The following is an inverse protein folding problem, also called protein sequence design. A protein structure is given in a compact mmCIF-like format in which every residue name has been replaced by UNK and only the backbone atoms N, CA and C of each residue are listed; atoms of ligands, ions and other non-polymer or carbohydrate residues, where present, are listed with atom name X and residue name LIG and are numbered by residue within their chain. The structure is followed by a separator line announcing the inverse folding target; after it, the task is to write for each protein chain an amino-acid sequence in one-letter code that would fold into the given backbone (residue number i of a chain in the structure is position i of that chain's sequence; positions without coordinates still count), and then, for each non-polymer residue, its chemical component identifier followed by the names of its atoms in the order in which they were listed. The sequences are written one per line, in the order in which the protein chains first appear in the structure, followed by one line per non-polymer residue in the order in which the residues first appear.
data_IF_003630741316
#
_entry.id   IF_003630741316
#
_cell.length_a   1.000
_cell.length_b   1.000
_cell.length_c   1.000
_cell.angle_alpha   90.00
_cell.angle_beta   90.00
_cell.angle_gamma   90.00
#
_symmetry.space_group_name_H-M   'P 1'
#
loop_
_entity.id
_entity.type
_entity.pdbx_description
1 polymer ?
#
# COMPACT_ATOMS: atom_id res chain seq x y z
N UNK A 1 -3.22 -9.52 0.98
CA UNK A 1 -4.64 -9.89 -0.10
C UNK A 1 -5.15 -9.04 -0.62
N UNK A 2 -6.01 -8.38 -0.08
CA UNK A 2 -6.96 -7.30 -0.79
C UNK A 2 -6.05 -6.26 -1.73
N UNK A 3 -5.25 -5.62 -1.10
CA UNK A 3 -4.47 -4.79 -1.55
C UNK A 3 -3.51 -4.60 -2.50
N UNK A 4 -3.26 -6.27 -2.81
CA UNK A 4 -2.42 -6.43 -3.60
C UNK A 4 -2.62 -6.94 -4.68
N UNK A 5 -4.19 -7.03 -4.86
CA UNK A 5 -5.57 -7.53 -5.72
C UNK A 5 -6.08 -6.10 -6.23
N UNK A 6 -5.84 -4.84 -5.82
CA UNK A 6 -6.51 -3.70 -5.55
C UNK A 6 -7.83 -3.69 -5.72
N UNK A 7 -8.42 -4.78 -5.15
CA UNK A 7 -9.72 -4.78 -4.23
C UNK A 7 -10.35 -3.34 -3.34
N UNK A 8 -10.55 -2.59 -4.58
CA UNK A 8 -10.47 -1.14 -3.31
C UNK A 8 -11.84 -1.20 -2.07
N UNK A 9 -13.00 -1.99 -2.91
CA UNK A 9 -14.19 -1.67 -2.03
C UNK A 9 -13.85 -3.33 -0.29
N UNK A 10 -12.65 -3.94 -0.65
CA UNK A 10 -12.71 -4.74 0.55
C UNK A 10 -11.62 -4.43 1.34
N UNK A 11 -10.67 -3.33 1.19
CA UNK A 11 -9.85 -2.37 1.49
C UNK A 11 -10.80 -1.45 2.07
N UNK A 12 -11.55 -0.93 2.09
CA UNK A 12 -12.08 -0.35 2.53
C UNK A 12 -12.99 -0.79 3.55
N UNK A 13 -13.60 -2.09 3.19
CA UNK A 13 -14.35 -2.62 4.22
C UNK A 13 -13.73 -2.92 5.29
N UNK A 14 -12.53 -3.73 5.06
CA UNK A 14 -11.54 -3.71 5.90
C UNK A 14 -11.05 -2.56 7.18
N UNK A 15 -11.12 -1.43 6.52
CA UNK A 15 -10.59 -0.12 7.04
C UNK A 15 -12.00 0.14 8.18
N UNK A 16 -12.84 0.35 7.59
CA UNK A 16 -14.20 0.98 8.41
C UNK A 16 -14.47 0.14 9.35
N UNK A 17 -13.79 -1.44 9.74
CA UNK A 17 -14.29 -2.42 10.56
C UNK A 17 -12.69 -2.18 11.44
N UNK A 18 -12.28 -1.41 11.98
CA UNK A 18 -10.93 -1.72 12.35
C UNK A 18 -9.80 -1.97 12.07
N UNK A 19 -9.81 -2.63 10.94
CA UNK A 19 -8.61 -2.89 10.66
C UNK A 19 -7.36 -2.71 10.41
N UNK A 20 -5.92 -3.16 11.29
CA UNK A 20 -4.72 -2.08 11.47
C UNK A 20 -4.29 -2.14 10.26
N UNK A 21 -4.38 -0.61 10.20
CA UNK A 21 -3.61 0.29 8.74
C UNK A 21 -1.99 -0.26 8.38
N UNK A 22 -1.45 -0.51 9.63
CA UNK A 22 0.27 -0.53 9.31
C UNK A 22 0.31 -2.32 10.00
N UNK A 23 -0.85 -3.36 9.78
CA UNK A 23 -0.46 -4.46 9.84
C UNK A 23 0.54 -4.84 8.90
N UNK A 24 1.63 -5.70 9.66
CA UNK A 24 2.39 -6.46 9.12
C UNK A 24 2.09 -7.84 8.63
N UNK A 25 2.48 -8.37 7.38
CA UNK A 25 2.30 -9.99 7.15
C UNK A 25 2.45 -10.30 5.47
N UNK A 26 2.81 -11.45 5.48
CA UNK A 26 3.13 -12.11 4.07
C UNK A 26 4.13 -11.25 3.67
N UNK A 27 4.71 -12.00 1.99
CA UNK A 27 5.79 -11.44 1.41
C UNK A 27 5.80 -9.89 1.54
N UNK A 28 4.97 -9.05 0.59
CA UNK A 28 5.20 -7.77 0.89
C UNK A 28 4.54 -6.70 1.92
N UNK A 29 4.85 -7.07 3.19
CA UNK A 29 4.79 -6.91 4.60
C UNK A 29 3.76 -6.23 4.88
N UNK A 30 3.17 -5.00 4.58
CA UNK A 30 2.49 -3.75 4.67
C UNK A 30 1.40 -3.35 3.35
N UNK A 31 -0.42 -3.36 3.79
CA UNK A 31 -1.00 -2.90 2.51
C UNK A 31 -0.62 -1.83 1.52
N UNK A 32 0.13 -1.12 2.01
CA UNK A 32 0.85 0.04 1.34
C UNK A 32 1.75 -0.50 0.71
N UNK A 33 2.85 -1.30 0.63
CA UNK A 33 3.97 -1.99 0.25
C UNK A 33 3.19 -2.64 -1.55
N UNK A 34 2.15 -3.70 -0.73
CA UNK A 34 1.26 -4.53 -1.85
C UNK A 34 0.55 -3.75 -2.86
N UNK A 35 0.12 -2.54 -2.30
CA UNK A 35 -0.86 -1.78 -3.69
C UNK A 35 -0.19 -1.21 -4.34
N UNK A 36 1.55 -0.47 -3.95
CA UNK A 36 2.11 -0.02 -4.51
C UNK A 36 2.84 -0.88 -5.58
N UNK A 37 3.21 -2.11 -5.18
CA UNK A 37 3.77 -2.83 -5.84
C UNK A 37 2.74 -3.27 -7.49
N UNK A 38 1.53 -3.40 -6.87
CA UNK A 38 0.65 -3.37 -7.90
C UNK A 38 -0.12 -2.63 -8.65
N UNK A 39 0.28 -0.98 -8.28
CA UNK A 39 -0.27 0.07 -9.01
C UNK A 39 -1.68 0.48 -8.64
N UNK A 40 -1.98 0.03 -7.82
CA UNK A 40 -3.29 0.15 -7.28
C UNK A 40 -3.71 1.71 -6.96
N UNK A 41 -3.42 2.66 -7.74
CA UNK A 41 -3.24 4.25 -7.31
C UNK A 41 -4.61 4.32 -6.02
N UNK A 42 -5.61 3.67 -5.99
CA UNK A 42 -6.82 4.14 -6.05
C UNK A 42 -6.61 3.74 -3.88
N UNK A 43 -6.14 2.82 -3.96
CA UNK A 43 -5.87 1.49 -2.88
C UNK A 43 -4.85 2.55 -2.01
N UNK A 44 -3.24 2.91 -2.94
CA UNK A 44 -2.71 3.35 -2.43
C UNK A 44 -3.18 4.76 -1.78
N UNK A 45 -3.72 5.59 -2.48
CA UNK A 45 -4.41 7.00 -1.86
C UNK A 45 -5.32 6.80 -0.59
N UNK A 46 -6.01 5.47 -0.43
CA UNK A 46 -7.10 5.18 0.35
C UNK A 46 -6.00 5.12 1.79
N UNK A 47 -5.30 4.11 1.35
CA UNK A 47 -4.14 3.63 2.58
C UNK A 47 -3.91 4.97 3.11
N UNK A 48 -3.34 5.52 2.46
CA UNK A 48 -2.41 7.22 3.02
C UNK A 48 -3.09 8.15 3.43
N UNK A 49 -4.40 8.50 2.85
CA UNK A 49 -5.73 9.21 3.54
C UNK A 49 -5.91 8.81 5.06
N UNK A 50 -5.55 7.21 5.30
CA UNK A 50 -6.21 6.48 6.81
C UNK A 50 -4.96 6.60 7.10
N UNK A 51 -4.16 6.96 7.15
CA UNK A 51 -1.99 7.13 8.14
C UNK A 51 -1.18 5.75 7.73
N UNK A 52 -1.76 5.23 6.25
CA UNK A 52 -0.50 4.11 6.72
C UNK A 52 0.57 4.98 6.29
N UNK A 53 1.77 3.80 7.25
CA UNK A 53 3.22 4.35 7.67
C UNK A 53 4.18 4.68 5.93
N UNK A 54 4.27 5.65 5.51
CA UNK A 54 4.71 5.50 4.47
C UNK A 54 6.45 4.99 4.23
N UNK A 55 6.71 4.94 5.13
CA UNK A 55 8.19 4.90 5.71
C UNK A 55 8.22 3.46 6.25
N UNK A 56 6.95 2.82 6.26
CA UNK A 56 7.45 1.65 6.50
C UNK A 56 8.34 0.60 6.14
N UNK A 57 9.11 -0.31 6.83
CA UNK A 57 10.25 -1.31 6.34
C UNK A 57 10.13 -2.38 6.44
N UNK A 58 10.36 -3.44 5.69
CA UNK A 58 9.86 -5.06 5.73
C UNK A 58 9.78 -5.21 4.21
N UNK A 59 8.98 -7.10 4.23
CA UNK A 59 8.67 -7.40 2.90
C UNK A 59 10.06 -7.42 2.19
N UNK A 60 9.17 -7.51 0.71
CA UNK A 60 10.23 -8.23 -0.25
C UNK A 60 10.97 -6.88 -0.81
N UNK A 61 10.23 -5.98 -0.73
CA UNK A 61 11.01 -4.28 -0.92
C UNK A 61 11.34 -3.52 -0.75
N UNK A 62 10.88 -3.88 0.77
CA UNK A 62 12.20 -2.87 2.02
C UNK A 62 10.92 -1.88 2.08
N UNK A 63 10.27 -1.30 0.94
CA UNK A 63 9.44 0.04 1.47
C UNK A 63 8.43 -0.04 0.21
N UNK A 64 7.42 0.62 0.65
CA UNK A 64 6.43 1.08 -0.60
C UNK A 64 7.07 1.61 -1.83
N UNK A 65 7.84 2.82 -1.41
CA UNK A 65 8.67 3.60 -2.62
C UNK A 65 9.06 2.74 -3.52
N UNK A 66 9.91 1.83 -3.42
CA UNK A 66 11.22 0.45 -3.66
C UNK A 66 9.97 -0.13 -4.44
N UNK A 67 8.87 -0.44 -3.99
CA UNK A 67 8.04 -1.60 -4.68
C UNK A 67 7.25 -0.48 -6.01
N UNK A 68 6.82 0.70 -5.84
CA UNK A 68 5.95 1.26 -7.14
C UNK A 68 7.19 1.29 -7.57
N UNK A 69 8.49 1.51 -7.55
CA UNK A 69 9.87 1.60 -8.40
C UNK A 69 10.16 0.79 -9.38
N UNK A 70 9.77 -0.49 -8.56
CA UNK A 70 9.94 -1.89 -9.18
C UNK A 70 9.03 -2.03 -10.00
N UNK A 71 8.11 -2.02 -10.12
CA UNK A 71 6.46 -1.90 -10.92
C UNK A 71 6.68 -0.91 -11.80
N UNK A 72 7.39 0.07 -11.57
CA UNK A 72 6.74 0.93 -12.55
C UNK A 72 6.29 2.29 -12.85
N UNK A 73 5.21 2.35 -11.72
CA UNK A 73 4.01 2.74 -11.46
C UNK A 73 4.42 4.45 -10.56
N UNK A 74 4.55 5.11 -12.00
CA UNK A 74 5.04 6.65 -11.55
C UNK A 74 4.25 7.44 -11.13
N UNK A 75 2.59 7.23 -11.12
CA UNK A 75 1.69 8.04 -10.13
C UNK A 75 1.54 7.70 -8.88
N UNK A 76 1.71 6.39 -8.39
CA UNK A 76 1.84 6.01 -7.00
C UNK A 76 3.19 6.49 -6.64
N UNK A 77 4.63 6.19 -7.13
CA UNK A 77 5.40 7.11 -6.81
C UNK A 77 5.49 8.45 -6.43
N UNK A 78 4.90 9.25 -7.05
CA UNK A 78 4.42 10.65 -6.93
C UNK A 78 3.52 10.87 -5.62
N UNK A 79 2.64 10.09 -5.53
CA UNK A 79 1.82 9.80 -4.34
C UNK A 79 2.86 9.54 -3.21
N UNK A 80 3.64 8.32 -3.01
CA UNK A 80 4.53 8.46 -2.10
C UNK A 80 5.52 9.55 -1.64
N UNK A 81 5.77 10.10 -2.82
CA UNK A 81 7.45 11.23 -2.20
C UNK A 81 5.87 12.28 -1.85
N UNK A 82 4.78 12.69 -1.77
CA UNK A 82 4.10 13.96 -1.43
C UNK A 82 3.05 13.51 -0.41
N UNK A 83 3.64 12.24 0.50
CA UNK A 83 2.91 11.93 1.91
C UNK A 83 4.02 11.63 3.19
#
# INVERSE_FOLDING_TARGET
AASQEGHEQVVKMLLDNGADINAEGGELSTALEAASYGGYEQVVKMLLDNGANVNAQGGEFGNALYAASQGGHEQVVKMLLDN
#
